data_IF_378417573343
#
_entry.id   IF_378417573343
#
_cell.length_a   1.000
_cell.length_b   1.000
_cell.length_c   1.000
_cell.angle_alpha   90.00
_cell.angle_beta   90.00
_cell.angle_gamma   90.00
#
_symmetry.space_group_name_H-M   'P 1'
#
loop_
_entity.id
_entity.type
_entity.pdbx_description
1 polymer ?
#
# COMPACT_ATOMS: atom_id res chain seq x y z
N UNK A 1 -17.81 -8.07 9.76
CA UNK A 1 -15.80 -8.05 8.99
C UNK A 1 -16.53 -6.99 8.03
N UNK A 2 -15.37 -6.22 8.39
CA UNK A 2 -15.06 -4.68 7.26
C UNK A 2 -15.51 -4.91 6.16
N UNK A 3 -14.83 -6.44 5.48
CA UNK A 3 -15.22 -6.65 3.90
C UNK A 3 -16.75 -6.73 3.72
N UNK A 4 -17.77 -7.12 3.81
CA UNK A 4 -19.06 -7.10 4.10
C UNK A 4 -19.64 -6.04 4.14
N UNK A 5 -19.23 -4.83 5.00
CA UNK A 5 -19.78 -3.73 5.33
C UNK A 5 -19.35 -2.76 4.19
N UNK A 6 -18.20 -3.10 3.53
CA UNK A 6 -17.35 -2.10 2.35
C UNK A 6 -18.23 -2.63 1.35
N UNK A 7 -18.71 -4.11 0.54
CA UNK A 7 -19.01 -4.18 -0.50
C UNK A 7 -20.06 -4.09 -0.37
N UNK A 8 -21.17 -3.82 0.93
CA UNK A 8 -22.41 -3.70 0.66
C UNK A 8 -22.92 -1.99 0.44
N UNK A 9 -22.12 -1.17 0.91
CA UNK A 9 -21.89 0.08 0.49
C UNK A 9 -21.06 0.73 -0.09
N UNK A 10 -20.09 -0.02 -1.53
CA UNK A 10 -19.37 -0.01 -2.00
C UNK A 10 -19.26 1.75 -2.65
N UNK A 11 -20.05 2.33 -3.56
CA UNK A 11 -20.16 3.43 -4.13
C UNK A 11 -19.70 4.14 -3.15
N UNK A 12 -20.46 4.14 -2.00
CA UNK A 12 -20.20 5.17 -0.66
C UNK A 12 -18.30 5.79 -0.43
N UNK A 13 -17.41 4.37 -0.59
CA UNK A 13 -16.13 4.69 -0.84
C UNK A 13 -15.55 4.83 -1.62
N UNK A 14 -15.77 4.69 -2.52
CA UNK A 14 -15.45 4.96 -3.69
C UNK A 14 -15.29 6.21 -4.34
N UNK A 15 -16.56 7.06 -4.25
CA UNK A 15 -17.32 8.42 -4.37
C UNK A 15 -16.15 9.30 -3.38
N UNK A 16 -15.06 10.52 -3.66
CA UNK A 16 -14.41 10.92 -3.44
C UNK A 16 -13.08 10.59 -3.00
N UNK A 17 -12.66 9.00 -3.46
CA UNK A 17 -11.47 8.31 -2.66
C UNK A 17 -10.51 9.04 -3.36
N UNK A 18 -10.25 9.22 -4.51
CA UNK A 18 -9.03 9.96 -5.19
C UNK A 18 -8.85 11.21 -4.59
N UNK A 19 -9.80 12.31 -4.71
CA UNK A 19 -10.10 13.47 -3.87
C UNK A 19 -9.36 13.37 -2.36
N UNK A 20 -9.76 12.88 -1.83
CA UNK A 20 -8.73 12.05 -0.46
C UNK A 20 -7.59 12.14 -0.97
N UNK A 21 -7.16 11.26 -1.64
CA UNK A 21 -5.80 11.03 -1.92
C UNK A 21 -4.89 12.59 -2.28
N UNK A 22 -5.68 13.04 -3.13
CA UNK A 22 -4.95 13.94 -3.46
C UNK A 22 -4.89 15.37 -2.77
N UNK A 23 -5.44 15.28 -1.46
CA UNK A 23 -5.79 15.65 0.06
C UNK A 23 -4.60 16.16 0.57
N UNK A 24 -3.96 14.82 0.78
CA UNK A 24 -2.56 14.29 1.54
C UNK A 24 -1.14 15.56 1.07
N UNK A 25 -1.58 16.47 -0.41
CA UNK A 25 -0.78 17.19 -0.83
C UNK A 25 0.28 16.98 -1.97
N UNK A 26 0.61 18.13 -2.43
CA UNK A 26 1.32 17.60 -4.27
C UNK A 26 2.39 17.30 -4.21
N UNK A 27 3.30 16.90 -3.32
CA UNK A 27 4.63 15.82 -3.44
C UNK A 27 4.36 14.57 -4.02
N UNK A 28 3.43 14.25 -3.07
CA UNK A 28 3.03 12.61 -2.72
C UNK A 28 2.37 12.04 -3.80
N UNK A 29 1.43 12.71 -4.58
CA UNK A 29 1.03 12.13 -6.08
C UNK A 29 2.01 12.92 -7.10
N UNK A 30 2.61 13.66 -7.00
CA UNK A 30 3.59 13.70 -7.86
C UNK A 30 4.60 12.78 -7.82
N UNK A 31 5.67 12.61 -6.92
CA UNK A 31 6.56 11.70 -7.14
C UNK A 31 6.10 10.09 -7.41
N UNK A 32 4.82 9.95 -6.87
CA UNK A 32 4.06 8.67 -7.02
C UNK A 32 3.87 8.14 -8.67
N UNK A 33 3.52 9.18 -9.31
CA UNK A 33 3.43 9.41 -10.62
C UNK A 33 4.79 9.29 -11.95
N UNK A 34 6.10 9.82 -10.85
CA UNK A 34 7.19 9.85 -11.43
C UNK A 34 7.80 8.63 -11.68
N UNK A 35 7.54 7.94 -10.30
CA UNK A 35 8.11 6.49 -9.91
C UNK A 35 7.49 5.72 -10.81
N UNK A 36 6.36 5.50 -10.93
CA UNK A 36 5.75 4.96 -12.02
C UNK A 36 6.77 4.94 -13.11
N UNK A 37 6.25 6.05 -13.25
CA UNK A 37 6.57 5.90 -14.87
C UNK A 37 8.41 5.91 -15.16
N UNK A 38 9.51 6.28 -14.21
CA UNK A 38 10.46 6.00 -14.19
C UNK A 38 10.39 4.42 -14.41
N UNK A 39 10.04 3.41 -13.47
CA UNK A 39 9.66 2.25 -13.40
C UNK A 39 9.46 1.59 -15.20
N UNK A 40 7.99 2.18 -15.33
CA UNK A 40 8.06 1.76 -17.32
C UNK A 40 8.55 2.22 -18.29
N UNK A 41 9.62 3.21 -17.94
CA UNK A 41 11.07 3.03 -18.76
C UNK A 41 12.12 2.35 -18.53
N UNK A 42 12.64 2.43 -17.09
CA UNK A 42 13.51 1.66 -17.00
C UNK A 42 13.52 0.66 -15.60
N UNK A 43 12.88 -0.27 -15.54
CA UNK A 43 12.85 -1.06 -14.66
C UNK A 43 13.76 -1.28 -13.38
N UNK A 44 14.27 -0.95 -11.98
CA UNK A 44 15.37 -0.26 -11.52
C UNK A 44 16.46 -0.07 -11.53
N UNK A 45 16.31 1.24 -12.38
CA UNK A 45 17.49 1.94 -13.17
C UNK A 45 18.09 2.86 -11.88
N UNK A 46 18.92 3.53 -11.75
CA UNK A 46 18.73 4.37 -10.84
C UNK A 46 18.18 5.76 -10.36
N UNK A 47 17.63 5.95 -11.42
CA UNK A 47 16.21 7.04 -11.87
C UNK A 47 14.95 6.47 -10.98
N UNK A 48 14.73 5.05 -11.26
CA UNK A 48 13.76 4.69 -10.79
C UNK A 48 13.82 4.34 -9.30
N UNK A 49 14.83 3.86 -8.89
CA UNK A 49 15.11 3.80 -7.31
C UNK A 49 15.11 5.08 -6.74
N UNK A 50 15.74 6.02 -7.57
CA UNK A 50 15.84 7.42 -7.04
C UNK A 50 14.35 7.82 -6.64
N UNK A 51 13.24 8.02 -7.85
CA UNK A 51 11.77 7.84 -7.78
C UNK A 51 11.48 7.33 -6.22
N UNK A 52 11.42 6.21 -6.39
CA UNK A 52 11.23 5.07 -5.28
C UNK A 52 11.54 5.74 -3.62
N UNK A 53 12.56 6.02 -3.61
CA UNK A 53 13.32 7.18 -2.40
C UNK A 53 12.58 8.16 -2.35
N UNK A 54 12.47 9.06 -3.17
CA UNK A 54 11.82 10.16 -2.89
C UNK A 54 10.06 9.94 -2.54
N UNK A 55 9.83 8.98 -3.39
CA UNK A 55 8.00 8.74 -2.99
C UNK A 55 7.95 8.33 -1.80
N UNK A 56 8.57 6.96 -1.11
CA UNK A 56 8.77 7.16 0.13
C UNK A 56 9.30 8.08 1.26
N UNK A 57 9.68 8.82 0.75
CA UNK A 57 10.08 10.81 1.56
C UNK A 57 8.55 11.38 1.89
N UNK A 58 8.00 11.08 0.91
CA UNK A 58 7.34 12.41 0.64
C UNK A 58 5.66 11.46 1.09
N UNK A 59 5.69 9.91 1.17
CA UNK A 59 4.80 9.32 1.51
C UNK A 59 4.65 9.36 3.35
N UNK A 60 5.63 9.97 4.01
CA UNK A 60 5.74 9.84 5.31
C UNK A 60 6.98 8.89 5.83
N UNK A 61 7.51 8.14 5.46
CA UNK A 61 8.42 6.53 5.58
C UNK A 61 9.70 7.66 6.08
N UNK A 62 9.91 8.27 5.67
CA UNK A 62 11.22 9.24 6.51
C UNK A 62 10.57 10.46 7.33
N UNK A 63 10.27 10.45 8.67
CA UNK A 63 10.15 11.21 10.08
C UNK A 63 11.45 12.27 10.60
N UNK A 64 11.71 13.07 10.31
CA UNK A 64 13.25 13.79 11.56
C UNK A 64 12.60 13.83 12.34
N UNK A 65 13.55 13.26 13.19
CA UNK A 65 13.64 13.55 14.75
C UNK A 65 14.46 12.83 15.03
N UNK A 66 14.94 12.68 16.58
CA UNK A 66 15.68 11.94 17.12
C UNK A 66 15.07 10.01 16.64
N UNK A 67 15.36 8.72 16.82
CA UNK A 67 15.50 7.58 15.93
C UNK A 67 14.90 6.77 17.25
N UNK A 68 15.00 7.23 18.62
CA UNK A 68 14.06 6.67 20.06
C UNK A 68 12.73 7.28 20.29
N UNK A 69 12.40 8.24 19.38
CA UNK A 69 10.88 8.73 19.18
C UNK A 69 10.16 8.54 17.80
N UNK A 70 10.87 8.67 16.67
CA UNK A 70 10.23 8.68 15.03
C UNK A 70 11.16 6.82 14.48
N UNK A 71 10.50 6.26 14.63
CA UNK A 71 10.38 4.53 14.48
C UNK A 71 10.23 4.46 13.00
N UNK A 72 9.93 5.51 11.93
CA UNK A 72 9.69 5.48 10.81
C UNK A 72 10.56 6.40 9.86
N UNK A 73 11.64 5.34 10.03
CA UNK A 73 13.11 5.73 8.53
C UNK A 73 13.43 5.06 7.75
N UNK A 74 13.36 5.78 6.70
CA UNK A 74 13.94 4.79 5.92
C UNK A 74 16.12 4.52 5.99
N UNK A 75 16.26 3.51 5.40
CA UNK A 75 17.65 3.37 5.33
C UNK A 75 18.13 4.49 4.56
N UNK A 76 19.50 4.53 5.36
CA UNK A 76 20.50 5.47 3.97
C UNK A 76 20.38 4.70 2.40
N UNK A 77 21.06 6.20 1.47
CA UNK A 77 20.81 5.95 -0.19
C UNK A 77 21.71 4.00 -0.11
N UNK A 78 22.93 4.63 -0.02
CA UNK A 78 23.51 2.75 -0.26
C UNK A 78 23.02 1.58 -0.15
N UNK A 79 22.55 1.28 1.05
CA UNK A 79 21.77 0.18 1.75
C UNK A 79 20.19 -0.15 1.10
N UNK A 80 19.48 1.21 1.08
CA UNK A 80 18.42 1.05 0.31
C UNK A 80 18.38 0.71 -1.19
N UNK A 81 19.25 1.08 -1.72
CA UNK A 81 19.45 1.03 -3.17
C UNK A 81 19.89 -0.45 -3.42
N UNK A 82 21.16 -1.19 -2.97
CA UNK A 82 21.65 -2.22 -3.17
C UNK A 82 20.91 -3.12 -2.95
N UNK A 83 19.94 -3.07 -1.58
CA UNK A 83 19.06 -3.99 -1.22
C UNK A 83 18.02 -4.00 -2.35
N UNK A 84 17.51 -3.51 -3.04
CA UNK A 84 16.07 -3.19 -4.16
C UNK A 84 17.51 -4.17 -5.51
N UNK A 85 18.30 -3.35 -5.93
CA UNK A 85 18.96 -4.57 -6.73
C UNK A 85 19.58 -5.93 -6.63
N UNK A 86 19.87 -5.91 -5.42
CA UNK A 86 19.80 -7.23 -4.87
C UNK A 86 18.61 -8.62 -5.16
N UNK A 87 17.07 -7.87 -5.75
CA UNK A 87 16.17 -8.08 -5.71
C UNK A 87 15.42 -8.31 -7.05
N UNK A 88 16.90 -7.61 -8.17
CA UNK A 88 16.20 -7.78 -9.41
C UNK A 88 15.52 -9.30 -10.34
N UNK A 89 16.04 -10.24 -9.87
CA UNK A 89 15.80 -11.85 -9.99
C UNK A 89 15.00 -12.42 -9.81
N UNK A 90 14.21 -11.75 -8.35
CA UNK A 90 12.83 -12.66 -8.20
C UNK A 90 11.72 -11.09 -8.53
N UNK A 91 12.46 -9.61 -9.21
CA UNK A 91 11.35 -8.91 -9.17
C UNK A 91 10.61 -8.49 -10.96
N UNK A 92 11.81 -9.07 -11.42
CA UNK A 92 11.67 -8.98 -13.35
C UNK A 92 10.20 -9.65 -13.53
N UNK A 93 10.08 -10.86 -13.09
CA UNK A 93 9.16 -11.63 -13.59
C UNK A 93 7.88 -11.77 -13.10
N UNK A 94 7.81 -10.63 -12.98
CA UNK A 94 6.45 -10.36 -11.79
C UNK A 94 5.65 -8.70 -12.47
N UNK A 95 6.99 -8.22 -13.10
CA UNK A 95 6.19 -7.13 -13.34
C UNK A 95 5.32 -6.99 -14.63
N UNK A 96 4.59 -8.06 -15.37
CA UNK A 96 3.54 -8.04 -16.39
C UNK A 96 2.67 -9.22 -15.54
N UNK A 97 2.54 -8.89 -14.17
CA UNK A 97 1.16 -9.55 -13.55
C UNK A 97 0.10 -8.79 -13.18
N UNK A 98 -1.12 -9.00 -13.15
CA UNK A 98 -2.20 -7.87 -13.12
C UNK A 98 -3.29 -8.85 -11.91
N UNK A 99 -3.11 -8.34 -10.77
CA UNK A 99 -3.81 -8.83 -10.01
C UNK A 99 -5.59 -8.83 -10.09
N UNK A 100 -5.82 -8.29 -11.58
CA UNK A 100 -7.10 -8.47 -11.91
C UNK A 100 -7.72 -10.04 -12.95
N UNK A 101 -6.25 -10.42 -13.58
CA UNK A 101 -6.38 -11.25 -14.17
C UNK A 101 -5.58 -12.36 -13.46
N UNK A 102 -5.73 -12.74 -12.57
CA UNK A 102 -5.27 -13.91 -11.83
C UNK A 102 -6.57 -14.47 -10.85
N UNK A 103 -6.51 -15.84 -10.80
CA UNK A 103 -7.70 -16.45 -10.19
C UNK A 103 -7.14 -15.88 -8.52
N UNK A 104 -7.42 -16.23 -7.55
CA UNK A 104 -7.28 -15.95 -6.31
C UNK A 104 -5.72 -17.25 -5.45
N UNK A 105 -5.74 -18.17 -6.44
CA UNK A 105 -4.78 -19.05 -5.83
C UNK A 105 -3.48 -18.77 -6.96
N UNK A 106 -3.68 -18.39 -8.22
CA UNK A 106 -2.62 -17.73 -8.91
C UNK A 106 -1.70 -16.48 -8.10
N UNK A 107 -2.88 -15.82 -7.85
CA UNK A 107 -2.63 -14.21 -7.16
C UNK A 107 -1.75 -14.72 -5.80
N UNK A 108 -1.85 -15.30 -5.31
CA UNK A 108 -1.46 -16.45 -3.84
C UNK A 108 -0.19 -16.78 -4.05
N UNK A 109 -0.16 -17.71 -4.84
CA UNK A 109 1.22 -17.69 -5.66
C UNK A 109 2.36 -16.99 -5.41
N UNK A 110 1.53 -16.22 -6.74
CA UNK A 110 2.75 -14.79 -7.30
C UNK A 110 3.09 -13.83 -6.09
N UNK A 111 2.29 -13.61 -5.02
CA UNK A 111 2.94 -13.13 -3.93
C UNK A 111 3.71 -13.49 -3.16
N UNK A 112 3.21 -15.11 -3.01
CA UNK A 112 4.32 -16.09 -2.01
C UNK A 112 5.46 -15.91 -2.55
N UNK A 113 5.65 -15.77 -4.34
CA UNK A 113 6.55 -15.72 -5.20
C UNK A 113 7.71 -14.15 -4.29
N UNK A 114 7.07 -13.58 -4.07
CA UNK A 114 8.22 -12.05 -3.18
C UNK A 114 8.55 -12.14 -2.06
N UNK A 115 8.44 -13.36 -1.41
CA UNK A 115 9.23 -13.91 0.15
C UNK A 115 11.20 -13.36 0.23
N UNK A 116 11.24 -14.04 -1.08
CA UNK A 116 12.72 -14.03 -0.95
C UNK A 116 13.45 -12.28 -1.21
N UNK A 117 12.69 -11.78 -1.73
CA UNK A 117 12.91 -10.41 -2.40
C UNK A 117 12.55 -9.72 -1.14
N UNK A 118 11.47 -10.11 -0.04
CA UNK A 118 10.79 -9.37 1.05
C UNK A 118 11.89 -9.13 2.27
N UNK A 119 12.39 -10.58 2.09
CA UNK A 119 13.33 -10.80 3.50
C UNK A 119 14.74 -10.13 2.75
N UNK A 120 15.10 -9.68 2.31
CA UNK A 120 16.47 -9.27 1.17
C UNK A 120 16.40 -7.46 1.92
N UNK A 121 15.01 -7.10 1.25
CA UNK A 121 14.82 -5.54 1.18
C UNK A 121 15.16 -5.05 2.53
N UNK A 122 16.01 -4.04 2.93
CA UNK A 122 16.44 -3.23 3.66
C UNK A 122 16.31 -2.09 3.67
N UNK A 123 14.69 -1.41 3.35
CA UNK A 123 14.39 -0.07 3.15
C UNK A 123 13.69 0.89 4.73
N UNK A 124 13.89 -0.05 5.48
CA UNK A 124 13.64 0.71 6.88
C UNK A 124 14.26 0.54 8.25
N UNK A 125 14.85 1.40 9.18
CA UNK A 125 15.66 1.38 10.45
C UNK A 125 15.17 0.58 11.03
N UNK A 126 13.61 0.44 11.27
CA UNK A 126 12.83 -0.02 12.21
C UNK A 126 12.62 -1.68 11.88
N UNK A 127 12.44 -2.49 12.78
CA UNK A 127 12.09 -3.86 11.99
C UNK A 127 10.18 -4.10 11.81
N UNK A 128 9.58 -2.88 11.84
CA UNK A 128 8.39 -2.86 11.49
C UNK A 128 8.42 -2.59 9.28
N UNK A 129 8.75 -3.65 8.87
CA UNK A 129 9.20 -3.62 7.82
C UNK A 129 7.53 -3.90 6.73
N UNK A 130 6.88 -4.25 7.07
CA UNK A 130 5.36 -3.90 6.31
C UNK A 130 4.71 -3.09 5.98
N UNK A 131 4.70 -1.92 6.60
CA UNK A 131 4.04 -0.90 5.72
C UNK A 131 5.05 -0.25 4.45
N UNK A 132 6.92 -0.34 4.89
CA UNK A 132 7.66 0.48 3.91
C UNK A 132 7.76 -0.59 2.58
N UNK A 133 7.92 -1.82 2.91
CA UNK A 133 8.25 -3.07 2.15
C UNK A 133 7.12 -2.54 0.93
N UNK A 134 5.46 -2.96 1.67
CA UNK A 134 4.67 -3.34 0.83
C UNK A 134 4.40 -1.84 -0.09
N UNK A 135 4.67 -0.71 0.50
CA UNK A 135 4.62 1.05 -0.58
C UNK A 135 5.47 0.75 -1.33
N UNK A 136 6.51 0.58 -0.83
CA UNK A 136 8.24 -0.02 -2.22
C UNK A 136 7.86 -0.78 -3.25
N UNK A 137 7.13 -1.89 -2.48
CA UNK A 137 6.60 -3.06 -3.59
C UNK A 137 5.19 -2.77 -4.93
N UNK A 138 4.31 -1.80 -3.63
CA UNK A 138 3.21 -1.12 -4.86
C UNK A 138 3.76 -0.65 -5.99
N UNK A 139 5.15 0.56 -5.36
CA UNK A 139 5.90 0.91 -6.94
C UNK A 139 6.01 0.45 -8.07
N UNK A 140 7.11 -1.17 -7.75
CA UNK A 140 7.78 -1.45 -8.13
C UNK A 140 6.78 -2.65 -8.78
N UNK A 141 5.61 -2.59 -8.57
CA UNK A 141 4.53 -4.20 -9.49
C UNK A 141 3.24 -3.62 -9.14
N UNK A 142 2.72 -2.06 -9.66
CA UNK A 142 1.90 -1.43 -9.10
C UNK A 142 0.39 -1.64 -9.42
N UNK A 143 0.32 -2.91 -10.54
CA UNK A 143 -0.91 -3.78 -10.74
C UNK A 143 -0.82 -5.11 -10.53
N UNK A 144 -0.04 -5.60 -9.34
CA UNK A 144 -0.13 -6.39 -8.58
C UNK A 144 -0.31 -6.66 -6.85
N UNK A 145 0.56 -5.46 -6.49
CA UNK A 145 0.52 -5.45 -5.03
C UNK A 145 -0.06 -4.20 -4.33
N UNK A 146 -1.09 -4.33 -3.22
CA UNK A 146 -1.36 -2.78 -3.11
C UNK A 146 -0.24 -2.25 -1.81
N UNK A 147 -0.46 -0.65 -2.03
CA UNK A 147 0.35 0.03 -0.48
C UNK A 147 -0.38 -0.24 0.72
N UNK A 148 0.12 -0.88 1.73
CA UNK A 148 -0.51 -1.24 3.11
C UNK A 148 -0.25 0.37 3.75
N UNK A 149 -1.07 0.72 4.37
CA UNK A 149 -1.03 2.06 5.20
C UNK A 149 -1.30 1.49 6.14
N UNK A 150 -0.60 1.12 7.73
CA UNK A 150 -0.61 0.80 9.06
C UNK A 150 -2.14 1.17 9.60
N UNK A 151 -2.35 2.57 9.76
CA UNK A 151 -3.79 3.11 9.87
C UNK A 151 -4.92 2.87 9.00
N UNK A 152 -5.20 2.66 8.18
CA UNK A 152 -6.31 2.70 7.25
C UNK A 152 -5.93 0.74 6.63
N UNK A 153 -5.02 0.57 5.88
CA UNK A 153 -5.52 -0.70 5.69
C UNK A 153 -5.23 -1.89 6.10
N UNK A 154 -3.85 -1.88 7.22
CA UNK A 154 -3.96 -3.25 8.36
C UNK A 154 -5.04 -3.12 9.39
N UNK A 155 -6.00 -1.69 9.43
CA UNK A 155 -6.66 -1.62 10.86
C UNK A 155 -7.75 -1.98 10.24
N UNK A 156 -8.42 -2.20 8.35
CA UNK A 156 -9.42 -2.40 7.79
C UNK A 156 -9.59 -3.84 7.74
N UNK A 157 -8.42 -4.42 7.57
CA UNK A 157 -8.21 -5.96 7.52
C UNK A 157 -8.22 -6.80 8.88
N UNK A 158 -7.66 -6.16 10.08
CA UNK A 158 -7.34 -7.02 11.33
C UNK A 158 -7.99 -6.57 12.43
N UNK A 159 -8.56 -5.46 12.31
CA UNK A 159 -9.59 -4.70 13.81
C UNK A 159 -11.14 -4.74 13.10
N UNK A 160 -11.91 -4.86 14.37
CA UNK A 160 -13.29 -4.73 13.96
C UNK A 160 -13.34 -2.75 14.67
N UNK A 161 -14.57 -2.29 14.03
CA UNK A 161 -14.60 -0.88 14.13
C UNK A 161 -14.78 -0.22 15.67
N UNK A 162 -15.48 -1.06 16.32
CA UNK A 162 -15.54 -0.67 17.78
C UNK A 162 -14.16 -0.82 18.37
N UNK A 163 -13.34 -0.80 18.08
CA UNK A 163 -11.93 -1.20 18.58
C UNK A 163 -11.00 0.08 17.83
N UNK A 164 -11.35 0.76 17.44
CA UNK A 164 -10.00 1.79 16.40
C UNK A 164 -10.36 2.78 17.15
N UNK A 165 -11.27 3.40 17.68
CA UNK A 165 -10.86 4.65 18.14
C UNK A 165 -10.93 4.55 20.33
N UNK A 166 -9.84 5.23 20.75
CA UNK A 166 -9.86 5.36 22.42
C UNK A 166 -10.91 6.14 22.89
N UNK A 167 -11.24 6.19 24.04
CA UNK A 167 -12.33 6.84 24.84
C UNK A 167 -11.95 8.35 24.37
N UNK A 168 -10.83 8.60 24.30
CA UNK A 168 -10.59 10.05 23.60
C UNK A 168 -10.92 10.29 22.48
N UNK A 169 -11.30 9.53 21.47
CA UNK A 169 -11.93 9.15 19.48
C UNK A 169 -10.42 9.63 19.59
N UNK A 170 -9.26 9.07 19.58
CA UNK A 170 -8.16 9.52 18.93
C UNK A 170 -7.82 7.63 18.84
N UNK A 171 -7.41 7.43 16.97
CA UNK A 171 -7.08 6.26 16.75
C UNK A 171 -6.14 5.30 17.81
N UNK A 172 -6.81 4.49 18.15
CA UNK A 172 -5.44 3.26 19.26
C UNK A 172 -4.51 3.10 18.00
N UNK A 173 -2.94 2.53 18.51
CA UNK A 173 -1.86 1.96 18.27
C UNK A 173 -2.56 0.43 17.59
N UNK A 174 -2.16 0.56 16.24
CA UNK A 174 -2.03 -0.69 15.68
C UNK A 174 -0.62 -1.65 15.77
N UNK A 175 -0.81 -2.92 16.28
CA UNK A 175 0.55 -3.54 16.68
C UNK A 175 0.45 -4.80 15.24
N UNK A 176 1.79 -4.32 14.85
CA UNK A 176 2.37 -5.83 14.02
C UNK A 176 2.66 -6.80 14.40
N UNK A 177 3.09 -7.61 13.94
CA UNK A 177 3.23 -8.81 14.51
C UNK A 177 5.34 -8.65 14.18
N UNK A 178 5.89 -9.03 15.55
CA UNK A 178 7.20 -9.10 15.49
C UNK A 178 7.58 -9.87 14.25
N UNK A 179 9.13 -9.76 13.87
CA UNK A 179 9.71 -10.70 12.99
C UNK A 179 9.70 -10.62 11.69
N UNK A 180 10.46 -10.73 10.80
CA UNK A 180 9.94 -10.42 9.18
C UNK A 180 8.90 -11.66 8.57
N UNK A 181 9.14 -12.70 8.85
CA UNK A 181 8.48 -13.40 8.69
C UNK A 181 6.77 -13.27 9.11
N UNK A 182 6.64 -13.33 10.07
CA UNK A 182 5.14 -12.90 10.52
C UNK A 182 4.61 -11.49 9.78
N UNK A 183 5.58 -10.60 9.73
CA UNK A 183 5.08 -9.47 8.71
C UNK A 183 4.76 -9.74 7.68
N UNK A 184 5.52 -10.50 6.75
CA UNK A 184 5.22 -11.00 5.68
C UNK A 184 3.82 -11.95 5.44
N UNK A 185 3.92 -13.30 6.37
CA UNK A 185 2.45 -13.33 6.34
C UNK A 185 1.52 -12.31 6.68
N UNK A 186 1.39 -11.51 7.28
CA UNK A 186 0.63 -10.20 7.25
C UNK A 186 0.25 -9.83 5.94
N UNK A 187 1.39 -9.24 5.23
CA UNK A 187 1.53 -8.65 3.92
C UNK A 187 0.88 -9.72 3.07
N UNK A 188 1.19 -10.73 3.10
CA UNK A 188 0.21 -11.56 2.12
C UNK A 188 -1.62 -12.10 2.34
N UNK A 189 -1.78 -12.04 4.04
CA UNK A 189 -3.05 -11.96 3.99
C UNK A 189 -3.71 -10.54 3.63
N UNK A 190 -3.25 -9.73 3.35
CA UNK A 190 -3.48 -8.21 3.24
C UNK A 190 -3.99 -8.28 1.88
N UNK A 191 -2.80 -8.71 0.75
CA UNK A 191 -2.88 -9.06 -0.89
C UNK A 191 -4.22 -9.86 -0.93
N UNK A 192 -4.30 -10.95 -0.18
CA UNK A 192 -5.44 -11.85 -0.48
C UNK A 192 -6.89 -10.75 -0.39
N UNK A 193 -7.19 -10.44 0.86
CA UNK A 193 -8.24 -9.40 1.47
C UNK A 193 -8.42 -8.60 0.46
N UNK A 194 -7.41 -7.52 -0.69
CA UNK A 194 -7.73 -6.81 -1.50
C UNK A 194 -7.96 -7.69 -3.11
N UNK A 195 -7.55 -8.67 -2.85
CA UNK A 195 -7.83 -9.96 -3.86
C UNK A 195 -9.22 -9.95 -3.83
N UNK A 196 -9.59 -10.25 -2.78
CA UNK A 196 -11.11 -10.54 -2.19
C UNK A 196 -11.90 -9.54 -2.55
N UNK A 197 -11.51 -8.20 -2.20
CA UNK A 197 -12.43 -7.46 -2.60
C UNK A 197 -12.28 -7.22 -4.15
N UNK A 198 -11.54 -6.80 -4.60
CA UNK A 198 -11.32 -6.70 -6.53
C UNK A 198 -11.79 -7.58 -7.04
N UNK A 199 -12.38 -8.64 -6.25
CA UNK A 199 -13.46 -9.93 -7.65
C UNK A 199 -14.72 -9.60 -6.88
N UNK A 200 -14.76 -8.69 -6.14
CA UNK A 200 -16.40 -8.59 -5.76
C UNK A 200 -16.70 -7.72 -5.59
N UNK A 201 -16.01 -6.51 -6.14
CA UNK A 201 -16.59 -5.19 -6.52
C UNK A 201 -16.98 -4.91 -7.87
N UNK A 202 -18.09 -4.00 -7.70
CA UNK A 202 -19.05 -4.02 -9.08
C UNK A 202 -17.79 -2.94 -9.90
N UNK A 203 -17.91 -3.82 -11.45
CA UNK A 203 -16.58 -3.94 -12.35
C UNK A 203 -17.01 -2.44 -12.92
N UNK A 204 -18.05 -2.04 -13.27
CA UNK A 204 -18.13 -0.41 -13.36
C UNK A 204 -17.86 0.73 -12.86
N UNK A 205 -18.00 0.52 -11.50
CA UNK A 205 -17.44 1.64 -10.64
C UNK A 205 -16.04 1.37 -10.51
N UNK A 206 -15.11 0.07 -10.72
CA UNK A 206 -13.52 -0.44 -10.27
C UNK A 206 -13.12 0.89 -11.63
N UNK A 207 -13.79 -0.22 -13.23
CA UNK A 207 -13.25 0.80 -14.42
C UNK A 207 -13.35 2.45 -14.57
N UNK A 208 -14.43 2.62 -13.61
CA UNK A 208 -14.89 4.14 -13.50
C UNK A 208 -13.37 4.76 -12.82
N UNK A 209 -12.97 4.26 -11.82
CA UNK A 209 -12.03 5.06 -10.88
C UNK A 209 -10.44 4.64 -11.34
N UNK A 210 -10.50 3.66 -12.21
CA UNK A 210 -9.00 3.45 -13.13
C UNK A 210 -9.27 4.87 -13.97
N UNK A 211 -10.11 4.88 -15.05
CA UNK A 211 -9.57 5.36 -16.65
C UNK A 211 -10.03 7.19 -15.83
N UNK A 212 -11.04 7.39 -14.85
CA UNK A 212 -11.18 8.74 -14.58
C UNK A 212 -9.78 9.37 -13.65
N UNK A 213 -9.38 8.33 -12.89
CA UNK A 213 -8.42 9.04 -11.60
C UNK A 213 -6.99 8.38 -12.16
N UNK A 214 -6.44 7.53 -13.55
CA UNK A 214 -5.39 6.78 -14.03
C UNK A 214 -4.83 5.83 -12.56
N UNK A 215 -5.91 5.18 -12.14
CA UNK A 215 -4.93 4.83 -10.70
C UNK A 215 -4.91 2.79 -10.79
N UNK A 216 -4.01 2.54 -10.64
CA UNK A 216 -4.15 0.74 -10.33
C UNK A 216 -5.36 0.52 -9.69
N UNK A 217 -5.67 -0.81 -10.05
CA UNK A 217 -6.61 -1.40 -9.23
C UNK A 217 -6.60 -2.15 -7.65
N UNK A 218 -5.53 -2.54 -7.15
CA UNK A 218 -4.89 -2.21 -6.18
C UNK A 218 -4.89 -0.84 -5.37
N UNK A 219 -4.59 0.22 -6.11
CA UNK A 219 -4.59 1.92 -5.69
C UNK A 219 -6.11 2.23 -5.56
N UNK A 220 -6.93 1.59 -6.09
CA UNK A 220 -8.30 2.29 -6.05
C UNK A 220 -9.10 1.27 -4.81
N UNK A 221 -8.53 0.28 -4.54
CA UNK A 221 -9.45 -0.63 -3.71
C UNK A 221 -8.53 0.36 -2.38
N UNK A 222 -7.24 0.60 -2.01
CA UNK A 222 -6.53 1.38 -0.95
C UNK A 222 -7.10 2.64 -0.56
N UNK A 223 -7.24 3.67 -1.61
CA UNK A 223 -8.08 4.98 -1.49
C UNK A 223 -9.65 4.58 -1.23
N UNK A 224 -10.21 3.70 -1.63
CA UNK A 224 -11.59 3.42 -1.32
C UNK A 224 -11.54 2.60 0.49
N UNK A 225 -10.63 2.45 0.80
CA UNK A 225 -10.23 1.44 1.99
C UNK A 225 -10.34 2.80 3.11
N UNK A 226 -9.34 3.52 2.41
CA UNK A 226 -9.12 5.15 3.31
C UNK A 226 -10.26 5.62 3.76
N UNK A 227 -11.36 5.80 3.00
CA UNK A 227 -12.47 6.37 2.98
C UNK A 227 -13.41 5.73 4.05
N UNK A 228 -13.55 4.52 3.50
CA UNK A 228 -14.34 3.50 4.78
C UNK A 228 -14.18 3.81 5.63
N UNK A 229 -12.51 3.70 6.12
CA UNK A 229 -11.91 3.84 7.34
C UNK A 229 -12.58 4.99 8.00
N UNK A 230 -12.12 6.27 7.10
CA UNK A 230 -12.48 7.57 7.96
C UNK A 230 -13.91 7.81 8.26
N UNK A 231 -14.55 7.59 7.31
CA UNK A 231 -16.45 7.76 7.20
C UNK A 231 -16.94 6.71 8.47
N UNK A 232 -16.67 5.42 8.28
CA UNK A 232 -16.74 4.78 9.54
C UNK A 232 -16.18 5.15 10.71
N UNK A 233 -15.63 6.03 10.87
CA UNK A 233 -14.97 6.42 12.53
C UNK A 233 -15.02 7.94 12.71
N UNK A 234 -16.28 8.19 11.83
CA UNK A 234 -16.59 9.45 11.98
C UNK A 234 -16.40 10.39 11.11
N UNK A 235 -15.09 10.80 10.64
CA UNK A 235 -14.95 11.98 9.74
C UNK A 235 -15.98 11.84 8.66
N UNK A 236 -15.91 13.59 8.65
CA UNK A 236 -16.43 14.11 7.57
C UNK A 236 -15.72 13.61 6.59
N UNK A 237 -16.04 13.37 4.89
CA UNK A 237 -15.85 13.94 3.40
C UNK A 237 -15.75 15.32 3.18
N UNK A 238 -14.64 15.95 2.50
CA UNK A 238 -14.92 17.33 2.52
C UNK A 238 -16.67 17.28 1.78
N UNK A 239 -16.97 18.17 1.36
CA UNK A 239 -17.85 18.83 0.72
C UNK A 239 -17.45 18.86 -0.64
N UNK A 240 -18.14 17.86 -1.43
CA UNK A 240 -17.70 18.47 -3.13
C UNK A 240 -17.94 19.19 -3.74
#
# INVERSE_FOLDING_TARGET
MNTGAFLADQRRYFVGAYEQFCAFGGPCVYFHRECIRAGEVDFLSDRHIEMLYATLTAWGMHRMGDTDTTKTKLTNWGPFRDSLRGCSEELRPLQGVDLLNLTAHEYSDAVSALTPCYRKLKLSVSDATIVVNSKALYHLLPRMIPPIDRQYTVRFFKQSPDTWRDAKGKFRAVMLPAGIEAQFQMFHSICLGVKGLVDHVDLALLEHELRSNNVTPPKAIDNAIVNFVRITSGGRLPAV
#
